data_IF_837947307878
#
_entry.id   IF_837947307878
#
_cell.length_a   1.000
_cell.length_b   1.000
_cell.length_c   1.000
_cell.angle_alpha   90.00
_cell.angle_beta   90.00
_cell.angle_gamma   90.00
#
_symmetry.space_group_name_H-M   'P 1'
#
loop_
_entity.id
_entity.type
_entity.pdbx_description
1 polymer ?
#
# COMPACT_ATOMS: atom_id res chain seq x y z
N UNK A 1 18.62 -22.82 2.02
CA UNK A 1 18.60 -21.02 2.75
C UNK A 1 17.98 -20.17 1.67
N UNK A 2 17.21 -19.12 1.69
CA UNK A 2 16.58 -18.49 0.88
C UNK A 2 17.50 -17.45 0.85
N UNK A 3 17.48 -16.98 -0.48
CA UNK A 3 18.83 -15.63 -1.22
C UNK A 3 18.06 -14.16 -0.51
N UNK A 4 18.93 -13.66 -0.50
CA UNK A 4 18.23 -12.13 -0.01
C UNK A 4 17.63 -11.35 -1.26
N UNK A 5 18.05 -12.15 -2.72
CA UNK A 5 17.32 -11.75 -3.75
C UNK A 5 16.04 -11.90 -3.99
N UNK A 6 15.59 -13.58 -3.46
CA UNK A 6 14.57 -14.06 -3.27
C UNK A 6 13.74 -13.04 -2.03
N UNK A 7 14.37 -12.69 -1.13
CA UNK A 7 13.23 -12.13 -0.23
C UNK A 7 12.67 -10.63 -0.22
N UNK A 8 13.96 -10.03 -1.30
CA UNK A 8 13.22 -8.53 -1.87
C UNK A 8 12.27 -8.78 -2.78
N UNK A 9 12.58 -10.09 -3.66
CA UNK A 9 11.37 -9.79 -4.66
C UNK A 9 9.86 -10.21 -3.99
N UNK A 10 9.72 -10.78 -3.06
CA UNK A 10 9.03 -11.23 -2.09
C UNK A 10 7.98 -10.04 -1.10
N UNK A 11 9.06 -9.19 -1.20
CA UNK A 11 8.89 -7.44 0.03
C UNK A 11 7.80 -7.41 0.09
N UNK A 12 7.25 -7.09 -1.11
CA UNK A 12 5.60 -6.34 -1.67
C UNK A 12 4.89 -7.02 -1.40
N UNK A 13 4.93 -8.56 -1.85
CA UNK A 13 3.55 -9.57 -1.60
C UNK A 13 3.50 -9.51 0.22
N UNK A 14 5.12 -9.37 0.83
CA UNK A 14 4.79 -9.63 2.14
C UNK A 14 4.39 -8.72 3.24
N UNK A 15 4.39 -7.20 3.06
CA UNK A 15 4.27 -6.25 3.20
C UNK A 15 2.32 -5.82 3.20
N UNK A 16 1.98 -6.01 1.99
CA UNK A 16 0.37 -6.11 1.07
C UNK A 16 -0.26 -7.14 1.80
N UNK A 17 0.30 -8.86 2.88
CA UNK A 17 -0.35 -9.66 3.53
C UNK A 17 -0.92 -10.82 2.51
N UNK A 18 -0.32 -10.80 1.03
CA UNK A 18 -0.64 -11.63 -0.12
C UNK A 18 0.66 -12.94 0.10
N UNK A 19 1.73 -12.37 0.40
CA UNK A 19 2.14 -13.95 0.85
C UNK A 19 1.90 -14.98 1.94
N UNK A 20 2.34 -16.07 1.35
CA UNK A 20 1.60 -17.02 1.64
C UNK A 20 2.14 -17.52 2.88
N UNK A 21 1.65 -18.55 3.99
CA UNK A 21 2.60 -18.41 5.25
C UNK A 21 3.77 -19.16 5.33
N UNK A 22 4.11 -20.28 4.89
CA UNK A 22 5.57 -20.58 4.07
C UNK A 22 6.63 -19.32 4.32
N UNK A 23 6.07 -18.64 2.79
CA UNK A 23 6.78 -17.63 2.04
C UNK A 23 6.98 -16.33 3.54
N UNK A 24 6.12 -16.61 4.40
CA UNK A 24 6.44 -15.43 5.52
C UNK A 24 6.98 -15.73 6.64
N UNK A 25 6.92 -17.03 6.57
CA UNK A 25 8.30 -17.77 7.69
C UNK A 25 9.18 -17.81 7.16
N UNK A 26 9.82 -17.84 6.09
CA UNK A 26 10.63 -17.61 5.55
C UNK A 26 11.63 -16.63 5.22
N UNK A 27 10.83 -15.54 5.16
CA UNK A 27 11.24 -13.86 4.91
C UNK A 27 11.47 -13.54 6.74
N UNK A 28 10.65 -13.79 7.63
CA UNK A 28 10.57 -13.10 9.00
C UNK A 28 12.16 -13.86 9.31
N UNK A 29 12.17 -15.42 9.19
CA UNK A 29 13.34 -16.37 9.61
C UNK A 29 14.69 -15.22 8.82
N UNK A 30 14.66 -14.69 7.74
CA UNK A 30 15.66 -14.30 6.43
C UNK A 30 15.95 -12.56 7.12
N UNK A 31 14.89 -11.77 7.85
CA UNK A 31 15.48 -10.60 8.64
C UNK A 31 15.96 -10.70 9.90
N UNK A 32 15.79 -11.98 10.50
CA UNK A 32 16.39 -12.21 11.38
C UNK A 32 17.92 -12.37 11.69
N UNK A 33 18.24 -12.47 10.51
CA UNK A 33 19.80 -12.66 10.66
C UNK A 33 20.51 -11.83 9.11
N UNK A 34 19.74 -11.07 8.42
CA UNK A 34 20.34 -10.41 7.09
C UNK A 34 20.06 -8.73 7.75
N UNK A 35 21.14 -8.50 8.05
CA UNK A 35 20.92 -6.66 7.99
C UNK A 35 20.77 -5.77 6.81
N UNK A 36 21.21 -6.47 5.84
CA UNK A 36 20.47 -5.99 4.77
C UNK A 36 19.13 -6.10 4.43
N UNK A 37 18.68 -7.45 4.34
CA UNK A 37 17.61 -7.22 4.03
C UNK A 37 16.32 -7.00 4.94
N UNK A 38 16.87 -6.71 6.39
CA UNK A 38 16.45 -6.06 7.23
C UNK A 38 16.23 -4.60 7.14
N UNK A 39 17.75 -3.93 6.74
CA UNK A 39 17.86 -2.58 6.10
C UNK A 39 16.36 -2.07 5.02
N UNK A 40 16.00 -3.15 4.34
CA UNK A 40 15.35 -2.53 2.95
C UNK A 40 13.93 -2.64 3.66
N UNK A 41 13.68 -3.84 4.48
CA UNK A 41 12.55 -3.46 4.71
C UNK A 41 12.03 -2.79 5.17
N UNK A 42 12.75 -2.30 6.55
CA UNK A 42 12.64 -1.02 7.32
C UNK A 42 12.50 0.26 6.67
N UNK A 43 12.94 0.15 5.53
CA UNK A 43 13.24 1.81 4.69
C UNK A 43 12.14 1.52 3.67
N UNK A 44 11.74 0.64 3.38
CA UNK A 44 10.19 -0.12 2.68
C UNK A 44 8.92 0.29 3.44
N UNK A 45 8.85 0.04 4.65
CA UNK A 45 7.63 0.28 5.48
C UNK A 45 7.46 1.63 6.10
N UNK A 46 8.90 2.38 6.15
CA UNK A 46 8.82 3.49 6.32
C UNK A 46 8.39 4.74 5.19
N UNK A 47 8.65 4.26 3.99
CA UNK A 47 8.26 4.92 2.79
C UNK A 47 6.72 4.75 2.65
N UNK A 48 6.34 3.24 3.19
CA UNK A 48 4.73 3.21 3.22
C UNK A 48 3.96 4.47 4.36
N UNK A 49 4.77 4.17 5.38
CA UNK A 49 4.13 5.56 6.56
C UNK A 49 4.39 6.86 5.93
N UNK A 50 5.52 7.22 5.61
CA UNK A 50 5.64 8.56 5.35
C UNK A 50 4.77 8.52 3.67
N UNK A 51 4.10 8.06 2.93
CA UNK A 51 3.57 7.89 1.53
C UNK A 51 1.98 8.58 1.63
N UNK A 52 2.02 7.43 2.87
CA UNK A 52 0.35 7.17 3.50
C UNK A 52 -0.22 7.62 4.64
N UNK A 53 0.46 8.26 5.47
CA UNK A 53 0.79 9.78 6.31
C UNK A 53 0.32 10.84 5.53
N UNK A 54 -0.55 10.95 5.16
CA UNK A 54 -1.81 12.07 4.96
C UNK A 54 -0.43 13.19 5.56
N UNK A 55 0.45 14.25 4.59
CA UNK A 55 -0.27 15.45 4.70
C UNK A 55 -1.52 15.79 3.49
N UNK A 56 -2.73 15.87 4.87
CA UNK A 56 -3.90 15.70 4.34
C UNK A 56 -3.76 17.06 3.10
N UNK A 57 -3.94 16.40 1.95
CA UNK A 57 -4.31 17.27 0.65
C UNK A 57 -5.64 17.95 1.20
N UNK A 58 -5.61 19.32 1.75
CA UNK A 58 -6.74 19.57 1.90
C UNK A 58 -7.46 19.95 0.59
N UNK A 59 -9.03 19.12 0.49
CA UNK A 59 -9.74 19.21 -0.75
C UNK A 59 -9.80 20.15 -1.25
N UNK A 60 -9.42 21.05 -2.44
CA UNK A 60 -9.60 22.05 -2.88
C UNK A 60 -10.60 22.38 -2.65
N UNK A 61 -11.20 24.14 -2.15
CA UNK A 61 -12.59 24.79 -1.61
C UNK A 61 -13.36 24.18 -2.90
N UNK A 62 -14.65 23.67 -2.54
CA UNK A 62 -16.28 23.53 -3.41
C UNK A 62 -15.55 21.96 -3.96
N UNK A 63 -14.75 21.46 -4.11
CA UNK A 63 -14.34 20.29 -4.76
C UNK A 63 -15.54 18.81 -4.18
N UNK A 64 -15.89 19.27 -2.91
CA UNK A 64 -17.47 18.44 -2.54
C UNK A 64 -18.35 18.67 -3.11
N UNK A 65 -18.89 19.99 -3.30
CA UNK A 65 -19.82 20.62 -3.68
C UNK A 65 -19.88 20.16 -5.14
N UNK A 66 -19.16 20.53 -5.69
CA UNK A 66 -18.84 19.70 -7.46
C UNK A 66 -18.62 18.16 -7.28
N UNK A 67 -18.54 17.36 -6.65
CA UNK A 67 -18.36 16.41 -6.75
C UNK A 67 -20.01 15.46 -6.53
N UNK A 68 -20.89 16.28 -5.56
CA UNK A 68 -22.13 15.57 -5.22
C UNK A 68 -23.08 16.49 -6.65
N UNK A 69 -22.57 17.45 -6.90
CA UNK A 69 -23.39 18.05 -8.02
C UNK A 69 -22.89 17.23 -9.71
N UNK A 70 -22.04 16.44 -9.43
CA UNK A 70 -21.96 15.49 -10.48
C UNK A 70 -22.60 14.52 -10.67
N UNK A 71 -22.46 13.60 -9.40
CA UNK A 71 -23.03 12.25 -9.04
C UNK A 71 -24.59 12.46 -9.04
N UNK A 72 -25.41 13.35 -8.78
CA UNK A 72 -26.59 13.92 -9.06
C UNK A 72 -26.90 13.87 -10.14
N UNK A 73 -25.84 14.81 -10.90
CA UNK A 73 -26.54 14.52 -12.20
C UNK A 73 -26.36 13.33 -12.92
N UNK A 74 -25.38 11.96 -12.74
CA UNK A 74 -25.45 10.58 -12.86
C UNK A 74 -26.64 9.80 -12.27
N UNK A 75 -27.22 10.46 -11.20
CA UNK A 75 -28.02 9.43 -10.70
C UNK A 75 -30.07 10.20 -11.41
N UNK A 76 -29.97 11.65 -11.68
CA UNK A 76 -30.76 11.75 -12.23
C UNK A 76 -31.08 11.10 -13.95
N UNK A 77 -29.95 11.15 -14.67
CA UNK A 77 -29.76 10.53 -15.99
C UNK A 77 -30.20 9.11 -15.95
N UNK A 78 -29.46 8.33 -15.03
CA UNK A 78 -30.34 6.77 -14.73
C UNK A 78 -31.58 6.48 -14.59
N UNK A 79 -32.52 7.94 -13.92
CA UNK A 79 -33.49 7.54 -13.65
C UNK A 79 -34.72 7.63 -14.97
N UNK A 80 -34.36 8.47 -15.57
CA UNK A 80 -34.86 9.02 -17.24
C UNK A 80 -34.43 7.92 -18.15
N UNK A 81 -34.05 6.63 -18.42
CA UNK A 81 -33.90 5.58 -19.09
C UNK A 81 -34.47 4.19 -18.77
#
# INVERSE_FOLDING_TARGET
MVTCKTIIGQLSDYLDGNASAEMREKIERHLRGCRRCSAVYDSTRKMLVIMGDEEVFEVPEGYGTRLHSFVDSLVARTKSN
#
